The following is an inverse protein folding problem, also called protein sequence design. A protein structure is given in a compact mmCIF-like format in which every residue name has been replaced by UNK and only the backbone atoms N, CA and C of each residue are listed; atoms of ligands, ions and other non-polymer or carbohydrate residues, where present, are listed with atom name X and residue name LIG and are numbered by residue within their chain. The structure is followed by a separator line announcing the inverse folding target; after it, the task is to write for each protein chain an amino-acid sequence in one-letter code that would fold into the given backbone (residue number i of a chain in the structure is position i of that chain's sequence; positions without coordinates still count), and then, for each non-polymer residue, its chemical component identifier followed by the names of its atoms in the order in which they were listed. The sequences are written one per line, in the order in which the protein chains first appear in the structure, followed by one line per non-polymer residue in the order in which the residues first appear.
data_IF_992927160679
#
_entry.id   IF_992927160679
#
_cell.length_a   1.000
_cell.length_b   1.000
_cell.length_c   1.000
_cell.angle_alpha   90.00
_cell.angle_beta   90.00
_cell.angle_gamma   90.00
#
_symmetry.space_group_name_H-M   'P 1'
#
loop_
_entity.id
_entity.type
_entity.pdbx_description
1 polymer ?
#
# COMPACT_ATOMS: atom_id res chain seq x y z
N UNK A 1 -9.79 -24.41 -1.12
CA UNK A 1 -9.36 -23.70 -0.14
C UNK A 1 -10.02 -24.06 1.10
N UNK A 2 -9.14 -24.37 2.62
CA UNK A 2 -9.65 -24.62 3.70
C UNK A 2 -9.65 -23.65 4.60
N UNK A 3 -10.85 -23.41 5.18
CA UNK A 3 -10.77 -21.68 6.18
C UNK A 3 -11.08 -21.90 7.51
N UNK A 4 -9.90 -21.32 8.98
CA UNK A 4 -10.18 -21.77 9.80
C UNK A 4 -10.50 -20.56 10.33
N UNK A 5 -11.60 -19.91 11.08
CA UNK A 5 -11.74 -18.53 11.98
C UNK A 5 -11.28 -18.67 13.02
N UNK A 6 -10.54 -17.67 13.62
CA UNK A 6 -9.73 -17.40 14.79
C UNK A 6 -11.16 -17.69 16.31
N UNK A 7 -11.04 -18.79 16.84
CA UNK A 7 -11.55 -18.62 17.89
C UNK A 7 -10.89 -18.61 19.38
N UNK A 8 -10.80 -17.15 19.84
CA UNK A 8 -10.14 -17.27 21.48
C UNK A 8 -10.47 -18.14 22.37
N UNK A 9 -11.77 -18.35 22.51
CA UNK A 9 -12.67 -18.95 23.68
C UNK A 9 -12.00 -20.26 23.65
N UNK A 10 -12.18 -21.01 22.09
CA UNK A 10 -11.14 -22.35 21.85
C UNK A 10 -10.12 -22.75 21.85
N UNK A 11 -8.93 -21.26 22.26
CA UNK A 11 -7.74 -21.05 22.53
C UNK A 11 -7.33 -21.47 20.89
N UNK A 12 -7.97 -21.30 19.39
CA UNK A 12 -7.46 -21.11 18.15
C UNK A 12 -7.35 -19.24 17.88
N UNK A 13 -6.17 -19.55 18.24
CA UNK A 13 -5.56 -17.95 17.99
C UNK A 13 -4.92 -17.89 16.14
N UNK A 14 -4.13 -16.91 15.82
CA UNK A 14 -3.67 -17.48 14.89
C UNK A 14 -2.16 -17.98 14.87
N UNK A 15 -1.42 -17.68 15.87
CA UNK A 15 -0.17 -18.48 16.10
C UNK A 15 -0.59 -20.14 16.47
N UNK A 16 -1.86 -20.73 16.83
CA UNK A 16 -1.52 -21.62 17.52
C UNK A 16 -3.02 -22.73 16.35
N UNK A 17 -3.61 -21.92 15.28
CA UNK A 17 -4.48 -22.30 14.10
C UNK A 17 -3.10 -23.02 12.62
N UNK A 18 -2.19 -21.46 12.99
CA UNK A 18 -0.93 -21.64 11.77
C UNK A 18 -0.02 -22.85 12.44
N UNK A 19 0.45 -23.08 13.50
CA UNK A 19 0.70 -24.60 14.08
C UNK A 19 0.29 -25.59 13.70
N UNK A 20 -1.24 -25.41 13.72
CA UNK A 20 -2.11 -26.84 13.20
C UNK A 20 -2.17 -26.99 11.34
N UNK A 21 -2.16 -25.48 10.87
CA UNK A 21 -1.98 -26.18 9.05
C UNK A 21 -0.43 -26.58 9.21
N UNK A 22 0.58 -26.37 9.58
CA UNK A 22 1.81 -26.76 8.96
C UNK A 22 1.99 -28.26 9.08
N UNK A 23 0.76 -28.69 10.07
CA UNK A 23 0.65 -30.48 9.73
C UNK A 23 -0.37 -30.85 8.99
N UNK A 24 -0.58 -29.93 8.05
CA UNK A 24 -1.48 -30.29 7.28
C UNK A 24 -1.59 -30.84 5.65
N UNK A 25 -0.14 -30.91 5.67
CA UNK A 25 0.35 -30.86 4.31
C UNK A 25 0.05 -29.83 3.03
N UNK A 26 0.57 -28.31 3.53
CA UNK A 26 -0.13 -27.64 3.04
C UNK A 26 0.44 -26.75 2.00
N UNK A 27 0.16 -26.64 0.86
CA UNK A 27 1.15 -25.75 -0.43
C UNK A 27 0.90 -23.82 -0.21
N UNK A 28 -0.23 -23.59 0.30
CA UNK A 28 -0.22 -22.09 0.18
C UNK A 28 -0.89 -21.77 1.62
N UNK A 29 -0.52 -20.59 2.29
CA UNK A 29 -0.98 -20.64 3.68
C UNK A 29 -1.41 -19.21 3.51
N UNK A 30 -2.18 -18.35 4.06
CA UNK A 30 -3.31 -17.36 4.02
C UNK A 30 -3.36 -17.24 5.95
N UNK A 31 -2.26 -16.28 6.54
CA UNK A 31 -2.40 -15.82 7.88
C UNK A 31 -3.81 -14.23 7.51
N UNK A 32 -4.38 -14.68 8.05
CA UNK A 32 -5.40 -13.15 8.19
C UNK A 32 -4.97 -11.81 8.48
N UNK A 33 -4.17 -12.11 9.53
CA UNK A 33 -3.35 -10.55 10.14
C UNK A 33 -2.38 -10.94 10.58
N UNK A 34 -1.11 -10.24 10.77
CA UNK A 34 -0.19 -10.47 11.56
C UNK A 34 0.41 -9.88 12.55
N UNK A 35 -0.29 -9.52 13.71
CA UNK A 35 -0.95 -8.70 14.83
C UNK A 35 0.99 -9.03 16.31
N UNK A 36 1.53 -10.13 16.06
CA UNK A 36 2.57 -10.16 17.25
C UNK A 36 3.75 -11.34 16.75
N UNK A 37 4.49 -11.32 17.51
CA UNK A 37 5.36 -11.28 17.03
C UNK A 37 6.02 -13.06 16.77
N UNK A 38 5.36 -13.67 17.74
CA UNK A 38 4.71 -15.20 17.61
C UNK A 38 4.31 -15.54 16.41
N UNK A 39 3.61 -15.16 15.95
CA UNK A 39 2.32 -15.47 14.83
C UNK A 39 3.75 -14.87 13.80
N UNK A 40 3.74 -13.43 13.28
CA UNK A 40 5.32 -13.17 12.45
C UNK A 40 5.93 -14.28 12.26
N UNK A 41 6.97 -15.00 13.38
CA UNK A 41 7.55 -15.52 13.53
C UNK A 41 7.67 -17.11 12.57
N UNK A 42 6.50 -17.98 13.21
CA UNK A 42 5.88 -18.93 12.38
C UNK A 42 5.85 -18.86 11.39
N UNK A 43 4.82 -17.71 10.46
CA UNK A 43 4.88 -17.44 9.05
C UNK A 43 5.95 -17.43 8.46
N UNK A 44 7.07 -16.71 9.10
CA UNK A 44 8.78 -16.30 8.56
C UNK A 44 9.22 -17.97 8.06
N UNK A 45 9.08 -18.66 8.99
CA UNK A 45 9.35 -20.24 9.68
C UNK A 45 8.60 -20.61 7.99
N UNK A 46 7.68 -20.85 8.12
CA UNK A 46 6.47 -21.73 7.03
C UNK A 46 7.07 -20.97 5.47
N UNK A 47 7.21 -19.56 5.42
CA UNK A 47 7.39 -19.61 4.74
C UNK A 47 9.22 -20.15 3.83
N UNK A 48 10.08 -20.07 4.77
CA UNK A 48 11.70 -20.59 4.92
C UNK A 48 11.58 -21.90 4.34
N UNK A 49 10.68 -22.70 4.63
CA UNK A 49 10.40 -23.99 4.46
C UNK A 49 9.50 -24.50 3.51
N UNK A 50 9.31 -23.23 2.39
CA UNK A 50 8.98 -23.75 1.08
C UNK A 50 7.72 -23.19 0.79
N UNK A 51 6.73 -22.68 2.03
CA UNK A 51 5.54 -22.81 2.15
C UNK A 51 5.23 -21.49 0.52
N UNK A 52 3.90 -20.97 0.59
CA UNK A 52 3.60 -19.65 0.01
C UNK A 52 2.60 -19.15 1.09
N UNK A 53 3.20 -17.86 1.73
CA UNK A 53 2.51 -17.64 2.60
C UNK A 53 1.88 -15.90 2.55
N UNK A 54 0.91 -15.67 2.63
CA UNK A 54 0.34 -14.54 2.31
C UNK A 54 -0.02 -14.33 4.17
N UNK A 55 0.38 -13.02 4.58
CA UNK A 55 -0.27 -11.64 5.64
C UNK A 55 -0.64 -11.07 5.75
N UNK A 56 -0.85 -10.24 6.24
CA UNK A 56 -1.30 -8.64 6.27
C UNK A 56 -0.39 -7.36 7.44
N UNK A 57 0.06 -6.55 7.50
CA UNK A 57 0.15 -5.59 8.16
C UNK A 57 -0.56 -4.83 8.45
N UNK A 58 -0.60 -3.67 9.60
CA UNK A 58 -1.23 -2.42 9.72
C UNK A 58 0.29 -1.67 9.22
N UNK A 59 0.47 -1.23 8.01
CA UNK A 59 1.35 -0.12 7.41
C UNK A 59 1.08 1.12 6.77
N UNK A 60 2.01 2.81 6.73
CA UNK A 60 1.23 3.04 5.73
C UNK A 60 1.35 3.10 4.70
N UNK A 61 2.54 2.77 4.48
CA UNK A 61 3.28 2.19 2.91
C UNK A 61 3.39 0.56 2.95
N UNK A 62 4.16 0.41 1.79
CA UNK A 62 4.53 -1.19 1.25
C UNK A 62 6.11 -1.29 2.29
N UNK A 63 7.48 -0.21 2.50
CA UNK A 63 8.42 -0.39 2.40
C UNK A 63 8.21 -0.50 4.22
N UNK A 64 7.61 0.59 4.81
CA UNK A 64 7.49 0.45 6.51
C UNK A 64 6.82 -0.80 6.73
N UNK A 65 6.70 -2.19 6.02
CA UNK A 65 6.22 -3.24 6.48
C UNK A 65 7.35 -3.88 6.53
N UNK A 66 8.57 -3.56 6.19
CA UNK A 66 9.75 -4.48 6.14
C UNK A 66 10.38 -3.61 7.37
N UNK A 67 10.59 -2.45 8.01
CA UNK A 67 10.65 -1.91 9.14
C UNK A 67 9.86 -2.42 10.65
N UNK A 68 7.98 -2.38 10.25
CA UNK A 68 7.55 -2.87 11.18
C UNK A 68 7.96 -4.08 11.48
N UNK A 69 8.42 -5.19 10.57
CA UNK A 69 8.59 -6.36 11.34
C UNK A 69 10.12 -6.46 12.17
N UNK A 70 10.60 -6.00 11.46
CA UNK A 70 11.85 -5.36 13.14
C UNK A 70 11.72 -5.59 13.55
N UNK A 71 10.84 -4.24 14.01
CA UNK A 71 10.13 -3.57 14.72
C UNK A 71 9.46 -4.43 15.88
N UNK A 72 8.52 -5.54 15.64
CA UNK A 72 7.92 -6.50 15.87
C UNK A 72 9.15 -7.31 16.74
N UNK A 73 10.67 -7.04 16.33
CA UNK A 73 11.21 -8.63 17.12
C UNK A 73 12.13 -9.38 15.60
N UNK A 74 11.64 -8.96 14.63
CA UNK A 74 12.25 -10.19 13.57
C UNK A 74 13.18 -9.47 13.05
N UNK A 75 14.46 -10.81 13.13
CA UNK A 75 15.60 -10.55 13.13
C UNK A 75 15.68 -9.85 11.30
N UNK A 76 16.42 -8.86 10.43
CA UNK A 76 16.68 -8.85 9.83
C UNK A 76 16.91 -9.80 8.75
N UNK A 77 17.87 -10.19 8.85
CA UNK A 77 17.98 -11.69 8.01
C UNK A 77 16.53 -12.82 7.73
N UNK A 78 15.96 -12.80 8.52
CA UNK A 78 14.92 -13.67 8.35
C UNK A 78 13.60 -12.95 7.47
N UNK A 79 13.74 -11.18 7.70
CA UNK A 79 13.11 -10.37 6.75
C UNK A 79 13.20 -10.87 5.14
N UNK A 80 14.43 -10.50 5.35
CA UNK A 80 15.39 -10.13 3.72
C UNK A 80 15.53 -11.77 3.38
N UNK A 81 14.83 -12.96 3.76
CA UNK A 81 15.57 -13.93 3.08
C UNK A 81 14.12 -15.08 2.85
N UNK A 82 12.71 -14.21 3.42
CA UNK A 82 11.71 -14.69 3.49
C UNK A 82 10.60 -13.74 2.54
N UNK A 83 10.65 -12.76 2.47
CA UNK A 83 9.77 -11.72 2.17
C UNK A 83 9.87 -11.85 0.69
N UNK A 84 9.31 -11.77 -0.37
CA UNK A 84 9.41 -11.96 -1.87
C UNK A 84 8.61 -10.57 -2.10
N UNK A 85 7.37 -10.12 -1.72
CA UNK A 85 6.75 -8.71 -2.31
C UNK A 85 5.97 -8.47 -0.97
N UNK A 86 5.92 -6.81 -1.27
CA UNK A 86 5.11 -6.32 -0.16
C UNK A 86 3.87 -5.15 -0.87
N UNK A 87 2.29 -5.29 -0.53
CA UNK A 87 1.36 -4.62 -1.56
C UNK A 87 0.98 -3.68 -0.62
N UNK A 88 1.44 -2.98 -0.74
CA UNK A 88 0.29 -1.75 0.49
C UNK A 88 -1.05 -0.99 -0.92
N UNK A 89 -2.19 -0.74 0.06
CA UNK A 89 -3.19 -0.43 -0.77
C UNK A 89 -4.17 0.52 -0.19
N UNK A 90 -4.55 1.81 -0.52
CA UNK A 90 -5.67 2.50 -0.08
C UNK A 90 -6.96 2.63 -1.15
N UNK A 91 -8.29 2.81 -0.69
CA UNK A 91 -9.23 3.20 -1.03
C UNK A 91 -9.73 4.47 -2.09
N UNK A 92 -10.07 5.00 -2.75
CA UNK A 92 -10.43 6.19 -2.99
C UNK A 92 -11.78 5.98 -3.89
N UNK A 93 -12.54 6.85 -3.56
CA UNK A 93 -14.11 6.85 -4.55
C UNK A 93 -13.68 7.02 -5.83
N UNK A 94 -14.54 6.68 -6.47
CA UNK A 94 -14.66 6.64 -8.10
C UNK A 94 -15.72 7.54 -7.78
N UNK A 95 -14.93 8.90 -9.16
CA UNK A 95 -16.26 9.85 -10.23
C UNK A 95 -17.35 9.86 -10.21
N UNK A 96 -18.34 9.84 -10.15
CA UNK A 96 -19.61 9.22 -11.04
C UNK A 96 -20.06 9.61 -12.14
N UNK A 97 -19.47 8.70 -13.29
CA UNK A 97 -20.05 8.70 -14.48
C UNK A 97 -20.91 9.75 -15.30
N UNK A 98 -22.08 9.82 -14.31
CA UNK A 98 -23.45 10.12 -15.01
C UNK A 98 -23.24 12.00 -14.49
N UNK A 99 -22.40 12.27 -13.56
CA UNK A 99 -22.70 13.73 -13.32
C UNK A 99 -21.06 14.21 -13.37
N UNK A 100 -20.02 13.57 -13.48
CA UNK A 100 -18.62 14.16 -13.66
C UNK A 100 -18.80 15.14 -14.70
N UNK A 101 -17.80 16.76 -14.44
CA UNK A 101 -17.76 17.46 -15.57
C UNK A 101 -16.61 17.31 -15.61
N UNK A 102 -15.86 18.04 -16.84
CA UNK A 102 -14.83 18.53 -16.80
C UNK A 102 -14.25 19.46 -15.65
N UNK A 103 -12.62 19.20 -15.30
CA UNK A 103 -12.15 21.03 -14.53
C UNK A 103 -11.12 21.81 -15.41
N UNK A 104 -10.53 22.33 -14.50
CA UNK A 104 -9.80 23.09 -15.24
C UNK A 104 -8.38 22.30 -15.01
N UNK A 105 -6.90 22.60 -15.95
CA UNK A 105 -5.87 21.80 -15.80
C UNK A 105 -5.08 22.33 -14.31
N UNK A 106 -4.30 21.86 -13.76
CA UNK A 106 -4.04 22.24 -12.06
C UNK A 106 -2.17 21.79 -12.10
N UNK A 107 -1.40 22.43 -11.48
CA UNK A 107 -0.59 22.04 -11.58
C UNK A 107 -0.06 21.50 -10.05
N UNK A 108 0.57 20.68 -9.90
CA UNK A 108 0.81 19.63 -8.41
C UNK A 108 2.60 19.69 -8.39
N UNK A 109 2.59 20.26 -7.24
CA UNK A 109 3.85 19.13 -7.14
C UNK A 109 4.56 17.80 -6.31
N UNK A 110 5.11 17.04 -7.59
CA UNK A 110 5.04 15.53 -7.15
C UNK A 110 6.54 15.32 -6.10
N UNK A 111 6.50 15.08 -4.78
CA UNK A 111 7.84 15.24 -3.80
C UNK A 111 8.68 13.85 -4.02
N UNK A 112 8.09 13.08 -4.33
CA UNK A 112 8.99 11.81 -4.71
C UNK A 112 10.05 12.07 -5.66
N UNK A 113 9.70 12.81 -6.81
CA UNK A 113 10.62 13.26 -7.93
C UNK A 113 10.72 14.74 -8.03
N UNK A 114 10.21 15.69 -6.68
CA UNK A 114 10.51 17.24 -6.93
C UNK A 114 10.08 17.84 -7.96
N UNK A 115 9.64 16.94 -9.05
CA UNK A 115 8.77 17.92 -9.93
C UNK A 115 7.44 18.47 -10.05
N UNK A 116 7.14 19.25 -10.51
CA UNK A 116 5.78 19.96 -10.79
C UNK A 116 4.94 19.45 -12.41
N UNK A 117 3.83 18.68 -11.97
CA UNK A 117 3.58 17.93 -13.11
C UNK A 117 2.13 18.74 -12.95
N UNK A 118 1.61 19.15 -14.65
CA UNK A 118 0.61 19.69 -15.27
C UNK A 118 -0.41 18.48 -15.78
N UNK A 119 -1.40 18.55 -14.63
CA UNK A 119 -2.41 17.76 -14.99
C UNK A 119 -3.50 18.11 -15.78
N UNK A 120 -3.61 17.41 -16.85
CA UNK A 120 -4.46 18.15 -18.28
C UNK A 120 -6.05 17.89 -17.72
N UNK A 121 -6.52 16.73 -17.71
CA UNK A 121 -7.13 15.88 -17.59
C UNK A 121 -8.64 15.39 -16.45
N UNK A 122 -8.79 16.58 -15.72
CA UNK A 122 -9.48 16.40 -14.46
C UNK A 122 -11.29 16.30 -14.58
N UNK A 123 -11.65 15.98 -13.61
CA UNK A 123 -12.63 15.60 -13.72
C UNK A 123 -13.45 16.27 -11.87
N UNK A 124 -14.50 17.10 -12.39
CA UNK A 124 -15.09 17.17 -10.71
C UNK A 124 -16.59 16.57 -10.31
N UNK A 125 -16.48 16.26 -9.36
CA UNK A 125 -17.99 15.29 -8.88
C UNK A 125 -18.88 16.60 -8.54
N UNK A 126 -20.18 16.46 -9.09
CA UNK A 126 -21.42 17.26 -8.80
C UNK A 126 -22.31 16.95 -8.57
N UNK A 127 -22.69 15.43 -8.12
CA UNK A 127 -23.96 14.99 -7.33
C UNK A 127 -25.04 15.05 -8.54
N UNK A 128 -25.79 13.41 -8.41
CA UNK A 128 -27.10 13.34 -8.82
C UNK A 128 -27.89 12.24 -8.32
N UNK A 129 -28.47 11.71 -8.64
CA UNK A 129 -29.50 10.73 -8.06
C UNK A 129 -28.86 9.29 -8.24
N UNK A 130 -28.12 9.33 -9.01
CA UNK A 130 -27.33 8.08 -9.91
C UNK A 130 -26.24 7.70 -8.88
N UNK A 131 -26.06 8.63 -8.01
CA UNK A 131 -24.72 8.65 -7.09
C UNK A 131 -25.35 9.66 -5.58
N UNK A 132 -26.89 9.56 -5.23
CA UNK A 132 -27.15 10.19 -4.27
C UNK A 132 -26.71 10.92 -4.27
N UNK A 133 -26.18 12.18 -4.93
CA UNK A 133 -25.96 13.63 -4.48
C UNK A 133 -24.82 13.53 -4.24
N UNK A 134 -23.83 12.31 -4.09
CA UNK A 134 -22.34 12.69 -3.34
C UNK A 134 -21.31 12.81 -4.51
N UNK A 135 -21.89 13.10 -5.71
CA UNK A 135 -20.65 12.88 -6.89
C UNK A 135 -19.27 11.74 -7.08
N UNK A 136 -19.88 10.54 -6.17
CA UNK A 136 -19.11 9.54 -6.23
C UNK A 136 -19.73 8.41 -6.29
N UNK A 137 -19.54 7.10 -7.11
CA UNK A 137 -20.20 6.06 -6.98
C UNK A 137 -19.09 4.70 -7.21
N UNK A 138 -18.82 3.91 -6.44
CA UNK A 138 -18.28 2.59 -6.27
C UNK A 138 -16.47 3.25 -5.65
N UNK A 139 -15.94 2.08 -5.31
CA UNK A 139 -14.36 2.65 -4.63
C UNK A 139 -13.27 1.99 -6.02
N UNK A 140 -12.17 2.60 -6.06
CA UNK A 140 -10.85 2.11 -6.62
C UNK A 140 -9.79 2.04 -5.67
N UNK A 141 -9.18 1.11 -5.56
CA UNK A 141 -7.49 1.23 -5.11
C UNK A 141 -6.50 1.70 -5.73
N UNK A 142 -5.85 2.50 -4.81
CA UNK A 142 -4.27 2.86 -5.47
C UNK A 142 -3.64 2.08 -4.49
N UNK A 143 -2.47 1.77 -5.43
CA UNK A 143 -1.80 0.60 -4.87
C UNK A 143 -0.25 1.02 -4.99
N UNK A 144 0.94 0.09 -3.99
CA UNK A 144 2.46 0.15 -4.07
C UNK A 144 2.70 -1.19 -3.75
N UNK A 145 3.71 -1.49 -4.38
CA UNK A 145 4.03 -2.70 -4.80
C UNK A 145 5.77 -2.94 -4.94
N UNK A 146 6.42 -3.20 -3.54
CA UNK A 146 7.51 -3.11 -3.44
C UNK A 146 8.21 -4.88 -3.56
N UNK A 147 8.50 -5.53 -4.65
CA UNK A 147 9.64 -6.65 -5.03
C UNK A 147 10.85 -6.59 -4.44
N UNK A 148 11.01 -8.02 -3.54
CA UNK A 148 12.53 -7.70 -2.10
C UNK A 148 13.61 -8.55 -3.64
N UNK A 149 14.42 -7.44 -3.99
CA UNK A 149 15.45 -7.91 -5.27
C UNK A 149 16.71 -8.22 -4.06
N UNK A 150 17.70 -8.72 -4.45
CA UNK A 150 19.11 -9.18 -3.80
C UNK A 150 19.59 -8.06 -3.20
N UNK A 151 19.43 -6.95 -4.04
CA UNK A 151 19.95 -5.99 -3.26
C UNK A 151 18.77 -5.43 -1.78
N UNK A 152 17.74 -5.02 -2.51
CA UNK A 152 17.02 -4.71 -0.97
C UNK A 152 17.08 -5.90 0.13
N UNK A 153 17.47 -7.33 -0.30
CA UNK A 153 17.72 -7.78 0.74
C UNK A 153 19.26 -7.73 1.41
N UNK A 154 20.15 -7.61 0.85
CA UNK A 154 21.44 -7.41 1.71
C UNK A 154 21.47 -6.03 2.74
N UNK A 155 20.34 -4.78 1.99
CA UNK A 155 19.77 -3.58 2.91
C UNK A 155 19.59 -3.77 3.96
N UNK A 156 18.28 -4.51 3.77
CA UNK A 156 17.89 -5.23 4.94
C UNK A 156 18.55 -5.68 6.02
N UNK A 157 19.26 -6.66 5.63
CA UNK A 157 20.16 -7.81 6.80
C UNK A 157 21.18 -6.16 7.10
N UNK A 158 21.47 -5.64 6.46
CA UNK A 158 22.79 -4.55 7.04
C UNK A 158 22.13 -3.77 8.05
N UNK A 159 20.91 -3.50 7.86
CA UNK A 159 19.92 -2.63 8.96
C UNK A 159 19.80 -1.57 7.96
N UNK A 160 20.14 -1.17 6.61
CA UNK A 160 19.83 0.21 5.88
C UNK A 160 18.40 0.93 5.79
N UNK A 161 18.67 2.66 5.99
CA UNK A 161 17.88 3.10 6.22
C UNK A 161 16.30 2.72 5.43
N UNK A 162 15.25 3.79 5.66
CA UNK A 162 14.12 3.44 5.10
C UNK A 162 14.31 4.05 4.04
N UNK A 163 14.94 5.38 3.40
CA UNK A 163 15.50 5.81 2.42
C UNK A 163 16.62 4.98 1.28
N UNK A 164 17.52 4.18 1.64
CA UNK A 164 17.84 3.15 0.76
C UNK A 164 17.23 2.54 0.31
N UNK A 165 16.17 1.75 1.36
CA UNK A 165 15.31 0.87 0.24
C UNK A 165 14.15 1.73 -0.25
N UNK A 166 13.41 2.69 -0.24
CA UNK A 166 13.15 3.97 -1.26
C UNK A 166 13.93 3.66 -2.46
N UNK A 167 15.10 4.34 -2.26
CA UNK A 167 15.98 4.72 -3.82
C UNK A 167 16.35 3.37 -4.59
N UNK A 168 16.32 2.16 -3.23
CA UNK A 168 16.64 1.17 -4.53
C UNK A 168 15.44 0.53 -5.39
N UNK A 169 14.44 0.20 -4.29
CA UNK A 169 13.16 -0.06 -4.83
C UNK A 169 12.65 0.95 -6.12
N UNK A 170 12.88 2.05 -5.82
CA UNK A 170 12.43 3.17 -7.30
C UNK A 170 13.85 2.62 -8.81
N UNK A 171 14.80 1.80 -8.35
CA UNK A 171 15.45 1.65 -9.35
C UNK A 171 14.80 0.35 -10.16
N UNK A 172 13.99 -0.32 -9.99
CA UNK A 172 13.49 -1.36 -9.87
C UNK A 172 11.77 -0.77 -10.16
N UNK A 173 11.39 0.17 -10.69
CA UNK A 173 10.13 -0.02 -10.98
C UNK A 173 9.08 0.72 -10.29
N UNK A 174 9.51 0.73 -8.87
CA UNK A 174 8.54 1.16 -7.53
C UNK A 174 7.99 2.12 -7.67
N UNK A 175 6.56 2.44 -8.11
CA UNK A 175 5.68 3.61 -7.77
C UNK A 175 5.22 3.55 -6.75
N UNK A 176 4.73 4.74 -6.03
CA UNK A 176 3.95 5.23 -5.07
C UNK A 176 2.62 5.12 -5.13
N UNK A 177 1.69 4.63 -4.06
CA UNK A 177 0.10 5.20 -4.00
C UNK A 177 -0.37 6.45 -4.40
N UNK A 178 0.87 7.63 -3.95
CA UNK A 178 0.55 8.87 -4.60
C UNK A 178 0.34 8.86 -6.40
N UNK A 179 1.63 8.47 -7.35
CA UNK A 179 1.65 8.37 -8.36
C UNK A 179 0.63 7.43 -8.88
N UNK A 180 0.20 6.36 -8.54
CA UNK A 180 -0.97 5.61 -8.81
C UNK A 180 -1.93 6.06 -8.91
N UNK A 181 -1.98 7.10 -7.74
CA UNK A 181 -3.15 7.68 -7.53
C UNK A 181 -3.61 9.22 -8.73
N UNK A 182 -2.26 9.61 -8.68
CA UNK A 182 -2.32 11.01 -9.75
C UNK A 182 -2.71 10.52 -11.84
N UNK A 183 -1.88 9.25 -11.71
CA UNK A 183 -2.34 8.55 -12.93
C UNK A 183 -3.79 8.21 -13.22
N UNK A 184 -4.36 7.89 -12.24
CA UNK A 184 -5.60 7.50 -11.70
C UNK A 184 -7.03 9.07 -11.96
N UNK A 185 -6.24 10.04 -11.69
CA UNK A 185 -6.80 11.29 -11.49
C UNK A 185 -7.16 11.95 -13.11
N UNK A 186 -6.00 11.67 -13.98
CA UNK A 186 -5.38 12.08 -14.98
C UNK A 186 -6.39 11.04 -15.94
N UNK A 187 -7.10 9.71 -15.84
CA UNK A 187 -7.70 9.29 -16.27
C UNK A 187 -9.21 9.50 -16.14
N UNK A 188 -9.68 10.46 -15.31
CA UNK A 188 -10.99 11.00 -14.92
C UNK A 188 -11.44 10.04 -14.16
N UNK A 189 -11.23 8.76 -13.18
CA UNK A 189 -11.54 7.83 -12.63
C UNK A 189 -11.89 8.14 -11.70
N UNK A 190 -11.18 9.04 -10.82
CA UNK A 190 -11.29 9.89 -9.14
C UNK A 190 -10.80 11.02 -9.25
N UNK A 191 -10.65 12.30 -7.91
CA UNK A 191 -10.29 13.03 -7.97
C UNK A 191 -9.12 13.45 -7.31
N UNK A 192 -8.27 14.54 -7.28
CA UNK A 192 -6.97 14.78 -6.77
C UNK A 192 -7.36 15.19 -5.19
N UNK A 193 -8.89 15.68 -4.93
CA UNK A 193 -8.94 15.50 -3.14
C UNK A 193 -8.52 13.99 -2.71
N UNK A 194 -9.56 13.34 -3.40
CA UNK A 194 -9.53 12.00 -3.23
C UNK A 194 -8.11 10.92 -2.70
N UNK A 195 -7.16 11.59 -3.60
CA UNK A 195 -6.09 11.15 -3.73
C UNK A 195 -5.17 11.25 -2.42
N UNK A 196 -5.36 12.76 -2.43
CA UNK A 196 -4.45 13.65 -1.28
C UNK A 196 -5.49 13.08 0.07
N UNK A 197 -6.37 12.76 0.12
CA UNK A 197 -7.52 13.21 1.44
C UNK A 197 -6.16 11.04 2.27
N UNK A 198 -6.32 10.58 1.15
CA UNK A 198 -5.46 8.98 1.40
C UNK A 198 -3.92 9.00 0.88
N UNK A 199 -3.46 9.71 0.48
CA UNK A 199 -1.63 9.22 0.35
C UNK A 199 -1.02 10.92 1.25
N UNK A 200 -1.73 11.69 2.30
CA UNK A 200 -1.32 12.76 3.18
C UNK A 200 -0.40 12.03 3.78
N UNK A 201 -0.19 10.68 4.52
CA UNK A 201 1.05 10.59 5.52
C UNK A 201 1.93 10.47 4.79
N UNK A 202 2.26 10.88 3.77
CA UNK A 202 4.13 10.66 3.15
C UNK A 202 4.21 12.45 2.98
N UNK A 203 3.57 13.49 3.37
CA UNK A 203 3.70 14.52 3.17
C UNK A 203 3.21 15.45 4.51
N UNK A 204 4.25 15.77 5.58
CA UNK A 204 3.63 17.27 6.55
C UNK A 204 4.48 17.67 5.62
N UNK A 205 3.84 19.11 5.05
CA UNK A 205 3.88 20.36 5.25
C UNK A 205 4.36 20.97 3.78
N UNK A 206 4.20 20.34 2.22
CA UNK A 206 4.39 21.37 1.22
C UNK A 206 3.50 20.67 0.03
N UNK A 207 2.41 20.16 0.16
CA UNK A 207 1.60 20.67 -1.48
C UNK A 207 1.11 21.60 -1.49
N UNK A 208 1.35 22.84 -2.19
CA UNK A 208 1.29 23.90 -2.96
C UNK A 208 0.29 23.26 -4.14
N UNK A 209 -1.09 23.67 -4.10
CA UNK A 209 -1.30 23.99 -5.26
C UNK A 209 -0.70 25.10 -5.46
N UNK A 210 -0.07 24.39 -6.80
CA UNK A 210 0.63 25.94 -7.60
C UNK A 210 -0.99 27.07 -7.80
N UNK A 211 -0.96 28.07 -6.54
CA UNK A 211 -1.89 28.96 -7.08
C UNK A 211 -1.15 29.68 -8.32
N UNK A 212 -2.59 29.67 -9.03
CA UNK A 212 -1.80 30.81 -10.56
C UNK A 212 -1.82 32.29 -9.83
N UNK A 213 -0.98 32.55 -9.87
CA UNK A 213 -0.35 34.15 -9.79
C UNK A 213 -0.88 34.26 -11.04
N UNK A 214 -2.06 35.23 -11.24
CA UNK A 214 -2.83 35.32 -12.19
C UNK A 214 -2.31 37.09 -11.94
N UNK A 215 -1.23 37.28 -12.13
CA UNK A 215 -0.94 38.96 -12.75
C UNK A 215 -1.67 40.17 -12.26
N UNK A 216 -1.12 40.85 -11.32
CA UNK A 216 -0.71 42.01 -11.51
C UNK A 216 0.68 42.65 -11.41
#
# INVERSE_FOLDING_TARGET
INQGHTNPVAAFTFASGLRAILRQDPDIIMVGETRDVETAEIAIQAALTGHLVFTTLHTNDALSSVVRLIDMGIEPFLVGSSVSAILAQRLVRKVCKKCAVEAEPVEIFVPETREVRRLEHLVKPVGCDKCNGTGYRGRIGLFELAVINDEMRRLIVRGGSYQDLVAEARKNGYRTMFEDGIDKVEAGVTTLEEVMRVTRTVLEDDIFLVEKVKET
#
